data_IF_711038170614
#
_entry.id   IF_711038170614
#
_cell.length_a   1.000
_cell.length_b   1.000
_cell.length_c   1.000
_cell.angle_alpha   90.00
_cell.angle_beta   90.00
_cell.angle_gamma   90.00
#
_symmetry.space_group_name_H-M   'P 1'
#
loop_
_entity.id
_entity.type
_entity.pdbx_description
1 polymer ?
#
# COMPACT_ATOMS: atom_id res chain seq x y z
N UNK A 1 4.32 19.76 -11.12
CA UNK A 1 5.47 18.40 -11.53
C UNK A 1 6.84 18.32 -10.18
N UNK A 2 7.35 17.38 -10.21
CA UNK A 2 8.39 17.37 -9.40
C UNK A 2 9.98 17.86 -10.09
N UNK A 3 10.30 18.43 -9.16
CA UNK A 3 11.42 18.70 -10.03
C UNK A 3 12.59 17.66 -9.96
N UNK A 4 12.93 17.39 -10.96
CA UNK A 4 14.08 16.37 -11.50
C UNK A 4 15.53 16.38 -10.39
N UNK A 5 15.87 17.30 -9.93
CA UNK A 5 17.10 17.57 -9.28
C UNK A 5 16.71 17.23 -7.49
N UNK A 6 15.54 17.86 -7.22
CA UNK A 6 15.62 17.97 -5.69
C UNK A 6 13.94 17.04 -4.83
N UNK A 7 13.44 16.66 -6.01
CA UNK A 7 12.06 16.02 -5.66
C UNK A 7 11.23 17.26 -5.16
N UNK A 8 11.01 17.96 -5.14
CA UNK A 8 10.29 19.37 -4.61
C UNK A 8 9.04 19.18 -5.83
N UNK A 9 7.73 18.90 -5.17
CA UNK A 9 6.82 19.78 -6.27
C UNK A 9 6.06 20.63 -6.48
N UNK A 10 6.36 20.73 -7.55
CA UNK A 10 6.33 22.49 -7.73
C UNK A 10 5.01 22.57 -9.25
N UNK A 11 4.09 23.86 -9.62
CA UNK A 11 2.72 24.04 -10.07
C UNK A 11 3.40 23.34 -11.95
N UNK A 12 2.47 23.07 -12.05
CA UNK A 12 2.99 22.31 -13.87
C UNK A 12 3.14 23.70 -14.31
N UNK A 13 2.80 25.34 -14.59
CA UNK A 13 3.26 26.90 -14.81
C UNK A 13 4.46 27.25 -14.15
N UNK A 14 4.94 26.46 -13.16
CA UNK A 14 6.19 27.10 -12.60
C UNK A 14 7.44 26.79 -13.56
N UNK A 15 8.01 28.05 -13.97
CA UNK A 15 9.31 27.59 -14.95
C UNK A 15 11.00 27.53 -13.80
N UNK A 16 10.63 27.55 -12.92
CA UNK A 16 11.63 27.34 -11.92
C UNK A 16 11.82 26.54 -10.53
N UNK A 17 12.17 25.55 -10.09
CA UNK A 17 11.92 24.68 -8.65
C UNK A 17 11.62 26.12 -7.37
N UNK A 18 10.80 25.77 -6.61
CA UNK A 18 10.89 26.46 -5.49
C UNK A 18 11.72 26.48 -4.83
N UNK A 19 12.80 24.75 -4.50
CA UNK A 19 13.02 24.76 -3.47
C UNK A 19 14.59 25.18 -4.02
N UNK A 20 15.29 24.46 -5.27
CA UNK A 20 16.59 24.24 -5.12
C UNK A 20 16.63 25.37 -6.45
N UNK A 21 15.89 25.98 -7.54
CA UNK A 21 15.58 26.68 -8.40
C UNK A 21 16.25 26.40 -9.25
N UNK A 22 16.53 25.23 -9.83
CA UNK A 22 16.70 24.47 -11.08
C UNK A 22 15.77 24.73 -12.46
N UNK A 23 15.79 24.84 -13.17
CA UNK A 23 14.73 25.02 -15.00
C UNK A 23 13.78 23.46 -14.38
N UNK A 24 12.57 23.43 -14.40
CA UNK A 24 11.93 22.66 -14.90
C UNK A 24 11.54 22.83 -16.12
N UNK A 25 11.63 21.37 -16.76
CA UNK A 25 10.79 21.41 -17.97
C UNK A 25 9.48 21.54 -18.16
N UNK A 26 9.81 22.67 -19.55
CA UNK A 26 8.47 22.72 -19.99
C UNK A 26 7.44 21.90 -20.86
N UNK A 27 6.25 21.43 -19.61
CA UNK A 27 5.01 20.09 -20.19
C UNK A 27 4.37 20.85 -20.72
N UNK A 28 4.64 22.01 -21.76
CA UNK A 28 3.84 22.39 -23.01
C UNK A 28 4.64 22.06 -24.46
N UNK A 29 5.66 21.54 -24.04
CA UNK A 29 6.14 21.27 -25.43
C UNK A 29 7.11 19.71 -25.60
N UNK A 30 6.18 18.54 -24.81
CA UNK A 30 6.34 17.70 -24.68
C UNK A 30 5.80 17.25 -26.29
N UNK A 31 6.46 16.69 -27.01
CA UNK A 31 5.84 16.17 -28.64
C UNK A 31 4.91 14.06 -28.42
N UNK A 32 4.95 14.02 -27.12
CA UNK A 32 4.05 12.98 -26.75
C UNK A 32 2.81 13.00 -27.30
N UNK A 33 2.42 12.00 -28.52
CA UNK A 33 1.13 11.83 -29.02
C UNK A 33 0.20 11.71 -27.76
N UNK A 34 -1.16 12.85 -27.61
CA UNK A 34 -1.92 12.93 -26.09
C UNK A 34 -1.96 11.67 -26.07
N UNK A 35 -1.66 10.88 -24.68
CA UNK A 35 -2.12 9.92 -24.22
C UNK A 35 -4.12 9.85 -24.44
N UNK A 36 -4.32 8.89 -25.25
CA UNK A 36 -6.27 8.84 -25.46
C UNK A 36 -6.69 8.66 -23.82
N UNK A 37 -6.31 7.76 -23.25
CA UNK A 37 -6.86 7.16 -22.01
C UNK A 37 -6.68 8.94 -20.74
N UNK A 38 -5.86 9.40 -20.82
CA UNK A 38 -5.54 11.20 -20.42
C UNK A 38 -6.13 11.88 -20.73
N UNK A 39 -6.64 12.11 -21.98
CA UNK A 39 -7.45 13.00 -22.54
C UNK A 39 -8.89 12.51 -22.19
N UNK A 40 -9.02 11.58 -22.62
CA UNK A 40 -10.56 11.18 -22.12
C UNK A 40 -10.46 11.14 -20.15
N UNK A 41 -9.69 10.98 -19.34
CA UNK A 41 -9.78 11.05 -18.04
C UNK A 41 -10.15 12.53 -17.75
N UNK A 42 -9.15 13.77 -18.67
CA UNK A 42 -9.29 15.11 -18.24
C UNK A 42 -10.98 15.47 -18.63
N UNK A 43 -11.48 15.02 -19.50
CA UNK A 43 -12.86 15.17 -19.89
C UNK A 43 -13.90 14.92 -18.64
N UNK A 44 -13.44 13.59 -18.02
CA UNK A 44 -14.62 13.04 -17.30
C UNK A 44 -14.24 13.40 -15.70
N UNK A 45 -13.04 13.94 -15.81
CA UNK A 45 -12.57 14.63 -14.17
C UNK A 45 -13.02 15.74 -14.71
N UNK A 46 -13.04 17.04 -15.26
CA UNK A 46 -13.98 17.96 -15.62
C UNK A 46 -12.60 19.30 -15.26
N UNK A 47 -13.04 20.23 -15.06
CA UNK A 47 -12.12 21.00 -14.18
C UNK A 47 -11.52 20.80 -13.49
N UNK A 48 -11.40 19.97 -11.88
CA UNK A 48 -11.37 19.64 -10.88
C UNK A 48 -10.18 19.57 -10.76
N UNK A 49 -9.50 18.33 -11.55
CA UNK A 49 -8.36 17.37 -12.01
C UNK A 49 -7.59 17.51 -13.10
N UNK A 50 -6.04 18.13 -13.15
CA UNK A 50 -5.39 18.09 -13.99
C UNK A 50 -4.39 16.93 -14.38
N UNK A 51 -4.94 15.88 -15.33
CA UNK A 51 -4.17 14.94 -15.39
C UNK A 51 -3.09 15.29 -16.00
N UNK A 52 -1.96 14.51 -15.54
CA UNK A 52 -0.67 14.83 -16.01
C UNK A 52 -0.03 13.94 -16.33
N UNK A 53 0.16 12.66 -15.73
CA UNK A 53 0.93 11.16 -16.23
C UNK A 53 0.66 10.26 -15.71
N UNK A 54 0.60 8.82 -16.26
CA UNK A 54 0.64 7.80 -15.78
C UNK A 54 1.50 7.23 -14.49
N UNK A 55 1.22 6.67 -13.56
CA UNK A 55 2.46 6.13 -12.35
C UNK A 55 2.39 5.15 -12.68
N UNK A 56 1.46 4.48 -13.06
CA UNK A 56 1.36 2.55 -12.87
C UNK A 56 -0.15 2.10 -13.35
N UNK A 57 -0.52 0.89 -12.66
CA UNK A 57 -1.82 0.01 -12.81
C UNK A 57 -1.27 -1.04 -12.84
N UNK A 58 -2.59 -2.18 -12.33
CA UNK A 58 -2.34 -3.40 -12.68
C UNK A 58 -3.65 -3.72 -13.69
N UNK A 59 -3.85 -5.44 -13.08
CA UNK A 59 -4.99 -5.92 -14.10
C UNK A 59 -6.86 -5.21 -13.85
N UNK A 60 -6.79 -4.37 -12.79
CA UNK A 60 -7.73 -3.49 -12.55
C UNK A 60 -8.04 -2.24 -12.41
N UNK A 61 -7.19 -1.82 -12.28
CA UNK A 61 -7.04 -0.40 -12.49
C UNK A 61 -5.71 0.52 -12.87
N UNK A 62 -5.60 1.87 -14.02
CA UNK A 62 -4.45 2.47 -13.49
C UNK A 62 -4.78 3.58 -13.29
N UNK A 63 -3.45 3.99 -12.41
CA UNK A 63 -2.89 5.16 -11.68
C UNK A 63 -1.86 6.29 -12.54
N UNK A 64 -2.73 7.06 -11.65
CA UNK A 64 -2.32 8.90 -12.70
C UNK A 64 -1.79 9.82 -11.89
N UNK A 65 -1.02 10.58 -12.25
CA UNK A 65 -0.72 12.10 -11.30
C UNK A 65 -1.30 13.03 -11.99
N UNK A 66 -2.04 13.65 -10.93
CA UNK A 66 -2.81 14.79 -11.49
C UNK A 66 -2.72 16.11 -10.57
N UNK A 67 -3.03 16.95 -11.01
CA UNK A 67 -3.26 18.58 -10.00
C UNK A 67 -4.64 19.03 -9.78
N UNK A 68 -4.87 18.96 -8.19
CA UNK A 68 -6.22 19.62 -8.12
C UNK A 68 -6.27 20.85 -8.31
N UNK A 69 -6.85 21.47 -9.18
CA UNK A 69 -7.29 22.46 -10.07
C UNK A 69 -6.98 24.07 -9.41
N UNK A 70 -7.74 23.15 -8.02
CA UNK A 70 -8.17 24.88 -6.82
C UNK A 70 -7.40 24.89 -5.83
N UNK A 71 -6.87 23.79 -5.54
CA UNK A 71 -6.38 23.64 -4.41
C UNK A 71 -4.68 23.65 -4.58
N UNK A 72 -4.50 23.32 -5.68
CA UNK A 72 -2.71 23.48 -6.43
C UNK A 72 -1.89 22.43 -5.79
N UNK A 73 -2.27 21.62 -5.73
CA UNK A 73 -1.52 20.45 -4.74
C UNK A 73 -1.60 19.13 -5.79
N UNK A 74 -0.66 18.03 -5.67
CA UNK A 74 -0.53 16.63 -6.20
C UNK A 74 -1.61 15.94 -5.41
N UNK A 75 -2.16 15.16 -6.48
CA UNK A 75 -3.20 14.05 -6.25
C UNK A 75 -3.04 12.79 -7.02
N UNK A 76 -3.18 11.51 -5.99
CA UNK A 76 -3.13 10.55 -7.25
C UNK A 76 -4.93 10.43 -7.79
N UNK A 77 -4.61 9.87 -9.06
CA UNK A 77 -6.56 9.51 -9.03
C UNK A 77 -6.11 7.70 -9.49
N UNK A 78 -6.67 7.10 -8.86
CA UNK A 78 -6.72 5.52 -9.04
C UNK A 78 -8.44 5.34 -10.29
N UNK A 79 -7.73 5.17 -11.54
CA UNK A 79 -9.15 4.60 -12.41
C UNK A 79 -9.60 3.08 -12.44
N UNK A 80 -10.26 2.73 -12.48
CA UNK A 80 -11.34 1.38 -12.61
C UNK A 80 -11.16 1.05 -13.84
N UNK A 81 -10.19 0.18 -14.49
CA UNK A 81 -10.49 -0.41 -15.78
C UNK A 81 -12.38 -0.56 -16.84
N UNK A 82 -12.61 -0.21 -17.64
CA UNK A 82 -13.87 0.58 -18.24
C UNK A 82 -14.44 -1.34 -18.59
N UNK A 83 -13.52 -2.05 -18.75
CA UNK A 83 -14.22 -3.90 -19.29
C UNK A 83 -14.79 -3.90 -17.51
N UNK A 84 -14.09 -3.74 -16.79
CA UNK A 84 -14.71 -4.20 -15.28
C UNK A 84 -15.63 -2.97 -14.83
N UNK A 85 -15.89 -1.76 -15.20
CA UNK A 85 -16.91 -0.87 -15.22
C UNK A 85 -18.20 -1.17 -15.66
N UNK A 86 -18.32 -2.15 -16.81
CA UNK A 86 -19.83 -2.26 -17.51
C UNK A 86 -20.46 -3.88 -16.47
N UNK A 87 -19.50 -4.56 -15.56
CA UNK A 87 -19.93 -5.14 -14.46
C UNK A 87 -20.93 -4.79 -13.58
N UNK A 88 -21.88 -4.61 -13.49
CA UNK A 88 -23.17 -3.73 -12.24
C UNK A 88 -22.41 -4.73 -11.41
N UNK A 89 -21.90 -5.77 -10.80
CA UNK A 89 -21.83 -6.58 -9.52
C UNK A 89 -20.75 -5.57 -9.18
N UNK A 90 -19.89 -5.65 -10.17
CA UNK A 90 -18.41 -5.19 -9.75
C UNK A 90 -18.25 -3.10 -9.57
N UNK A 91 -19.39 -2.67 -9.85
CA UNK A 91 -19.84 -1.11 -9.92
C UNK A 91 -20.02 -1.23 -8.75
N UNK A 92 -21.31 -2.28 -8.23
CA UNK A 92 -21.96 -1.90 -6.91
C UNK A 92 -20.78 -1.84 -5.94
N UNK A 93 -19.45 -3.02 -6.07
CA UNK A 93 -18.51 -3.36 -4.98
C UNK A 93 -17.84 -2.49 -4.62
N UNK A 94 -17.22 -1.51 -6.28
CA UNK A 94 -16.22 -0.54 -6.40
C UNK A 94 -16.75 0.58 -5.44
N UNK A 95 -18.38 0.53 -5.09
CA UNK A 95 -18.46 1.88 -5.11
C UNK A 95 -18.95 1.87 -3.32
N UNK A 96 -19.62 0.61 -3.09
CA UNK A 96 -19.57 0.36 -1.10
C UNK A 96 -18.26 0.16 -0.84
N UNK A 97 -16.78 -0.59 -1.64
CA UNK A 97 -15.81 -0.17 -0.70
C UNK A 97 -15.08 0.84 -0.92
N UNK A 98 -15.04 1.57 -1.95
CA UNK A 98 -14.89 3.49 -2.07
C UNK A 98 -15.39 3.95 -0.78
N UNK A 99 -16.56 3.57 -0.25
CA UNK A 99 -17.51 4.56 0.60
C UNK A 99 -16.87 3.55 1.68
N UNK A 100 -16.19 2.96 2.07
CA UNK A 100 -15.93 2.19 3.25
C UNK A 100 -14.83 2.39 3.73
N UNK A 101 -13.87 2.47 2.38
CA UNK A 101 -12.36 2.81 2.70
C UNK A 101 -12.66 4.65 3.24
N UNK A 102 -13.53 5.63 2.84
CA UNK A 102 -13.54 6.85 2.97
C UNK A 102 -14.03 7.21 4.23
N UNK A 103 -14.59 6.03 4.64
CA UNK A 103 -14.83 6.57 6.21
C UNK A 103 -13.57 5.89 7.32
N UNK A 104 -12.52 5.45 7.04
CA UNK A 104 -11.12 4.88 7.46
C UNK A 104 -10.29 6.77 7.75
N UNK A 105 -10.28 6.95 8.78
CA UNK A 105 -9.57 8.75 9.61
C UNK A 105 -8.40 7.85 10.22
N UNK A 106 -7.24 7.95 10.17
CA UNK A 106 -6.23 7.13 10.82
C UNK A 106 -4.91 8.17 10.11
N UNK A 107 -3.92 8.25 11.12
CA UNK A 107 -2.46 8.97 10.44
C UNK A 107 -2.00 7.81 9.71
N UNK A 108 -1.83 6.59 9.55
CA UNK A 108 -1.27 5.29 8.78
C UNK A 108 -2.06 4.89 7.64
N UNK A 109 -3.21 5.68 7.41
CA UNK A 109 -4.01 5.17 6.51
C UNK A 109 -4.19 6.33 5.17
N UNK A 110 -4.10 6.25 3.72
CA UNK A 110 -3.97 6.82 2.92
C UNK A 110 -5.08 7.48 2.65
N UNK A 111 -5.89 8.62 3.06
CA UNK A 111 -7.07 8.82 2.84
C UNK A 111 -7.78 8.66 1.44
N UNK A 112 -9.09 8.45 0.91
CA UNK A 112 -9.74 9.13 0.30
C UNK A 112 -9.87 10.22 0.03
N UNK A 113 -9.96 11.10 -0.90
CA UNK A 113 -10.33 12.60 -0.80
C UNK A 113 -11.64 12.73 -1.31
N UNK A 114 -11.80 11.83 -2.73
CA UNK A 114 -12.77 12.36 -3.49
C UNK A 114 -13.05 10.93 -4.29
N UNK A 115 -14.34 10.63 -4.33
CA UNK A 115 -14.48 9.31 -5.85
C UNK A 115 -15.97 9.88 -6.58
N UNK A 116 -15.18 9.47 -8.07
CA UNK A 116 -16.57 9.86 -9.17
C UNK A 116 -16.63 8.82 -10.08
N UNK A 117 -18.06 9.16 -10.73
CA UNK A 117 -17.76 8.38 -11.73
C UNK A 117 -18.86 9.32 -12.78
N UNK A 118 -18.22 9.36 -14.34
CA UNK A 118 -18.27 10.09 -15.57
C UNK A 118 -18.39 8.90 -16.69
N UNK A 119 -19.04 8.94 -17.36
CA UNK A 119 -19.48 8.25 -18.92
C UNK A 119 -18.20 6.88 -18.70
N UNK A 120 -18.92 6.01 -17.87
CA UNK A 120 -18.92 4.56 -17.55
C UNK A 120 -17.38 4.72 -16.97
N UNK A 121 -16.60 5.33 -16.33
CA UNK A 121 -15.40 5.78 -16.07
C UNK A 121 -15.05 5.72 -13.96
N UNK A 122 -15.21 5.11 -13.26
CA UNK A 122 -14.90 5.25 -12.31
C UNK A 122 -13.24 5.30 -11.54
N UNK A 123 -13.53 6.42 -10.73
CA UNK A 123 -12.66 6.88 -10.09
C UNK A 123 -12.04 7.29 -8.56
N UNK A 124 -10.91 6.81 -8.04
CA UNK A 124 -10.96 7.47 -6.59
C UNK A 124 -9.49 8.21 -6.32
N UNK A 125 -9.84 9.31 -5.49
CA UNK A 125 -8.61 10.26 -5.75
C UNK A 125 -7.86 10.52 -4.38
N UNK A 126 -6.89 10.59 -3.83
CA UNK A 126 -5.93 10.23 -2.98
C UNK A 126 -4.83 11.32 -2.86
N UNK A 127 -4.05 11.87 -1.97
CA UNK A 127 -2.95 12.58 -2.14
C UNK A 127 -1.44 11.93 -2.54
N UNK A 128 -1.16 12.61 -3.32
CA UNK A 128 0.26 11.98 -3.74
C UNK A 128 1.14 11.91 -2.40
N UNK A 129 1.59 10.60 -2.65
CA UNK A 129 2.49 10.27 -1.29
C UNK A 129 4.23 10.78 -2.17
N UNK A 130 4.79 11.61 -1.60
CA UNK A 130 6.60 11.68 -2.29
C UNK A 130 7.40 10.98 -1.80
N UNK A 131 6.93 10.04 -0.60
CA UNK A 131 8.35 9.12 -0.34
C UNK A 131 8.43 7.98 -1.15
N UNK A 132 7.21 7.94 -1.89
CA UNK A 132 6.95 6.28 -2.38
C UNK A 132 6.88 5.19 -1.66
N UNK A 133 7.13 3.98 -2.11
CA UNK A 133 6.54 2.75 -2.07
C UNK A 133 7.97 1.87 -0.79
N UNK A 134 6.98 1.11 0.15
CA UNK A 134 8.17 0.20 0.33
C UNK A 134 8.44 -0.93 -0.42
N UNK A 135 7.84 -0.95 -1.47
CA UNK A 135 8.74 -1.58 -2.46
C UNK A 135 9.91 -0.90 -3.68
N UNK A 136 9.68 0.84 -3.56
CA UNK A 136 10.83 1.19 -4.09
C UNK A 136 12.31 1.03 -3.31
N UNK A 137 11.75 0.82 -1.72
CA UNK A 137 12.91 0.62 -0.46
C UNK A 137 13.43 -0.08 -1.08
N UNK A 138 12.80 -1.67 -0.94
CA UNK A 138 13.09 -2.92 -0.74
C UNK A 138 14.13 -2.91 -2.44
N UNK A 139 13.83 -2.52 -3.80
CA UNK A 139 14.41 -2.66 -4.94
C UNK A 139 15.86 -1.91 -4.68
N UNK A 140 15.93 -1.08 -3.85
CA UNK A 140 17.72 -0.59 -3.76
C UNK A 140 18.23 -1.67 -2.65
N UNK A 141 17.73 -2.63 -2.05
CA UNK A 141 17.95 -3.52 -1.24
C UNK A 141 17.85 -3.90 0.44
N UNK A 142 17.87 -4.95 0.89
CA UNK A 142 17.48 -5.21 2.24
C UNK A 142 17.39 -3.59 3.39
N UNK A 143 16.45 -3.67 4.17
CA UNK A 143 16.61 -2.59 4.97
C UNK A 143 16.65 -2.99 6.12
N UNK A 144 16.98 -1.60 7.10
CA UNK A 144 17.73 -1.43 8.54
C UNK A 144 16.51 -2.52 9.38
N UNK A 145 17.12 -3.40 10.19
CA UNK A 145 16.05 -4.13 10.80
C UNK A 145 15.20 -2.62 12.19
N UNK A 146 15.63 -1.99 12.75
CA UNK A 146 14.63 -1.05 13.40
C UNK A 146 13.95 -0.65 12.30
N UNK A 147 14.18 -0.15 11.05
CA UNK A 147 13.47 0.58 10.13
C UNK A 147 11.76 0.11 9.85
N UNK A 148 12.52 -1.37 9.68
CA UNK A 148 11.48 -2.40 8.92
C UNK A 148 10.48 -2.45 10.03
N UNK A 149 11.36 -3.13 11.39
CA UNK A 149 10.14 -2.74 12.28
C UNK A 149 8.89 -1.78 12.52
N UNK A 150 9.37 -0.28 12.49
CA UNK A 150 8.97 0.77 12.56
C UNK A 150 8.02 0.84 11.31
N UNK A 151 7.97 0.55 10.36
CA UNK A 151 7.15 0.71 9.00
C UNK A 151 6.16 -0.51 9.44
N UNK A 152 6.59 -1.59 9.55
CA UNK A 152 5.20 -2.40 9.86
C UNK A 152 4.73 -2.08 10.98
N UNK A 153 4.90 -1.37 12.05
CA UNK A 153 4.46 -1.25 13.25
C UNK A 153 3.58 -0.61 13.19
N UNK A 154 3.72 0.62 12.62
CA UNK A 154 2.70 1.52 11.48
C UNK A 154 1.48 1.06 10.60
N UNK A 155 1.86 0.22 10.25
CA UNK A 155 1.06 -0.13 9.35
C UNK A 155 -0.02 -1.43 9.92
N UNK A 156 0.56 -2.52 10.61
CA UNK A 156 -0.20 -3.25 12.04
C UNK A 156 -1.28 -2.47 12.35
N UNK A 157 -0.90 -0.81 12.69
CA UNK A 157 -1.78 -0.33 13.58
C UNK A 157 -3.04 0.26 12.98
N UNK A 158 -2.15 0.88 11.62
CA UNK A 158 -3.43 0.92 10.59
C UNK A 158 -4.76 -0.07 10.07
N UNK A 159 -3.68 -1.40 10.10
CA UNK A 159 -4.83 -2.50 9.65
C UNK A 159 -5.84 -2.75 10.94
N UNK A 160 -5.02 -2.69 12.29
CA UNK A 160 -5.92 -3.17 13.36
C UNK A 160 -7.22 -2.18 13.14
N UNK A 161 -6.91 -0.66 13.00
CA UNK A 161 -8.31 0.41 13.16
C UNK A 161 -9.28 -0.04 11.79
N UNK A 162 -8.41 -0.58 10.57
CA UNK A 162 -9.74 -1.20 9.70
C UNK A 162 -10.07 -2.09 10.18
N UNK A 163 -10.07 -3.18 10.91
CA UNK A 163 -10.28 -4.25 11.25
C UNK A 163 -11.45 -4.47 12.44
N UNK A 164 -10.85 -3.17 13.04
CA UNK A 164 -12.29 -3.09 13.85
C UNK A 164 -13.65 -2.45 13.53
N UNK A 165 -13.38 -1.88 12.31
CA UNK A 165 -14.37 -1.29 11.53
C UNK A 165 -15.44 -2.70 10.34
N UNK A 166 -14.88 -3.96 10.71
CA UNK A 166 -15.05 -5.04 9.63
C UNK A 166 -14.68 -4.80 8.27
N UNK A 167 -12.95 -3.84 8.42
CA UNK A 167 -12.59 -3.95 6.52
C UNK A 167 -11.52 -4.51 7.24
N UNK A 168 -10.89 -5.81 6.13
CA UNK A 168 -10.19 -6.62 6.03
C UNK A 168 -9.40 -6.16 4.50
N UNK A 169 -7.79 -6.09 4.71
CA UNK A 169 -7.18 -5.16 3.21
C UNK A 169 -7.59 -6.34 2.10
N UNK A 170 -6.96 -7.53 2.84
CA UNK A 170 -6.36 -8.52 1.48
C UNK A 170 -5.49 -8.38 0.68
N UNK A 171 -4.73 -7.12 0.49
CA UNK A 171 -3.72 -6.81 -0.74
C UNK A 171 -2.60 -6.52 0.00
N UNK A 172 -2.45 -6.90 1.32
CA UNK A 172 -1.08 -6.32 2.04
C UNK A 172 0.02 -6.69 1.29
N UNK A 173 1.13 -5.78 0.93
CA UNK A 173 2.38 -6.01 0.06
C UNK A 173 2.84 -4.15 0.05
N UNK A 174 4.11 -4.59 -0.28
CA UNK A 174 5.12 -3.23 -0.50
C UNK A 174 4.63 -2.01 -1.06
N UNK A 175 4.17 -2.55 -1.99
CA UNK A 175 3.48 -1.70 -3.12
C UNK A 175 2.48 -0.61 -2.25
N UNK A 176 1.55 -0.96 -1.32
CA UNK A 176 0.51 -0.74 -0.80
C UNK A 176 0.95 -0.17 0.71
N UNK A 177 1.90 -0.17 1.10
CA UNK A 177 2.42 0.64 1.66
C UNK A 177 3.42 1.82 1.16
N UNK A 178 2.81 3.17 1.30
CA UNK A 178 3.58 4.47 0.77
C UNK A 178 4.12 5.20 2.15
N UNK A 179 5.25 6.76 1.84
CA UNK A 179 5.73 7.19 2.64
C UNK A 179 5.29 8.78 2.42
N UNK A 180 4.63 9.39 3.46
CA UNK A 180 4.44 11.10 3.57
C UNK A 180 5.97 11.56 3.57
N UNK A 181 5.80 12.94 3.40
CA UNK A 181 7.20 13.69 3.15
C UNK A 181 7.72 13.55 4.60
N UNK A 182 7.03 13.14 5.80
CA UNK A 182 8.09 12.79 6.94
C UNK A 182 8.78 11.86 7.36
N UNK A 183 8.47 10.93 5.76
CA UNK A 183 9.05 9.56 6.00
C UNK A 183 7.84 8.45 6.73
N UNK A 184 6.98 9.31 7.28
CA UNK A 184 5.98 8.28 7.54
C UNK A 184 5.23 7.01 6.95
N UNK A 185 4.89 5.96 7.16
CA UNK A 185 4.17 4.86 6.51
C UNK A 185 2.96 5.28 6.53
N UNK A 186 2.18 4.77 5.26
CA UNK A 186 0.81 4.98 5.35
C UNK A 186 0.25 3.71 4.21
N UNK A 187 -0.79 3.09 4.75
CA UNK A 187 -1.06 1.47 4.31
C UNK A 187 -2.57 2.20 3.02
N UNK A 188 -2.36 2.07 1.94
CA UNK A 188 -3.13 2.16 0.35
C UNK A 188 -4.04 1.11 0.54
N UNK A 189 -4.90 1.30 -0.65
CA UNK A 189 -6.02 0.20 -1.58
C UNK A 189 -6.47 -0.49 -0.75
N UNK A 190 -6.99 0.04 0.27
CA UNK A 190 -7.82 -1.18 1.44
C UNK A 190 -9.21 -1.77 -0.10
N UNK A 191 -8.72 -2.76 -0.58
CA UNK A 191 -9.59 -3.69 -0.64
C UNK A 191 -10.74 -3.29 -2.05
N UNK A 192 -10.37 -1.99 -2.54
CA UNK A 192 -11.49 -2.16 -3.29
C UNK A 192 -11.93 -2.69 -4.57
N UNK A 193 -11.12 -3.99 -4.76
CA UNK A 193 -11.39 -4.58 -5.90
C UNK A 193 -11.31 -6.24 -5.79
N UNK A 194 -10.89 -6.44 -4.96
CA UNK A 194 -9.79 -8.09 -5.18
C UNK A 194 -11.07 -9.03 -4.14
N UNK A 195 -12.47 -8.83 -4.00
CA UNK A 195 -13.26 -9.57 -3.06
C UNK A 195 -13.72 -11.30 -3.72
N UNK A 196 -13.69 -11.09 -5.07
CA UNK A 196 -14.00 -11.91 -6.17
C UNK A 196 -13.14 -12.86 -6.57
N UNK A 197 -11.63 -12.07 -6.79
CA UNK A 197 -10.67 -13.26 -7.22
C UNK A 197 -9.60 -13.91 -6.23
N UNK A 198 -9.91 -13.82 -4.83
CA UNK A 198 -9.29 -14.53 -3.88
C UNK A 198 -9.87 -16.05 -4.00
N UNK A 199 -9.44 -17.30 -4.46
CA UNK A 199 -9.81 -18.10 -4.24
C UNK A 199 -10.34 -19.36 -5.67
N UNK A 200 -9.92 -18.63 -6.45
CA UNK A 200 -10.62 -19.43 -7.78
C UNK A 200 -8.92 -18.94 -8.99
N UNK A 201 -8.21 -19.93 -8.24
CA UNK A 201 -7.41 -20.59 -9.76
C UNK A 201 -8.80 -20.43 -10.91
N UNK A 202 -8.38 -19.46 -11.57
CA UNK A 202 -9.69 -19.47 -12.97
C UNK A 202 -9.09 -21.06 -13.58
N UNK A 203 -9.93 -21.33 -14.57
CA UNK A 203 -9.54 -22.44 -15.49
C UNK A 203 -8.31 -22.06 -16.01
N UNK A 204 -8.38 -20.77 -16.15
CA UNK A 204 -7.32 -20.37 -17.77
C UNK A 204 -5.87 -19.98 -16.67
N UNK A 205 -5.52 -20.52 -15.84
CA UNK A 205 -4.04 -20.15 -15.00
C UNK A 205 -3.50 -18.89 -14.81
N UNK A 206 -4.30 -17.92 -15.20
CA UNK A 206 -3.74 -16.63 -14.26
C UNK A 206 -4.63 -16.36 -12.87
N UNK A 207 -3.45 -16.77 -12.31
CA UNK A 207 -3.80 -15.41 -10.74
C UNK A 207 -3.76 -14.40 -10.83
N UNK A 208 -4.83 -13.82 -10.57
CA UNK A 208 -4.73 -12.80 -10.21
C UNK A 208 -4.88 -11.89 -8.69
N UNK A 209 -3.60 -11.14 -8.79
CA UNK A 209 -2.76 -10.36 -7.79
C UNK A 209 -1.60 -11.33 -7.45
N UNK A 210 -0.98 -10.76 -7.00
CA UNK A 210 0.77 -11.18 -6.44
C UNK A 210 0.37 -12.38 -5.35
N UNK A 211 0.54 -13.88 -5.76
CA UNK A 211 0.49 -14.78 -4.98
C UNK A 211 1.54 -14.57 -3.86
N UNK A 212 2.55 -14.29 -4.08
CA UNK A 212 3.91 -13.98 -2.86
C UNK A 212 3.22 -13.49 -1.08
N UNK A 213 2.52 -12.65 -1.28
CA UNK A 213 1.88 -12.13 0.17
C UNK A 213 0.56 -12.78 0.19
N UNK A 214 -0.12 -13.50 -0.38
CA UNK A 214 -1.48 -14.11 0.19
C UNK A 214 -1.31 -15.37 1.45
N UNK A 215 -1.90 -14.73 2.31
CA UNK A 215 -2.17 -16.19 3.15
C UNK A 215 -2.91 -17.47 3.24
N UNK A 216 -2.28 -18.64 3.76
CA UNK A 216 -2.24 -19.77 3.79
C UNK A 216 -4.44 -19.86 3.50
N UNK A 217 -4.84 -19.46 4.46
CA UNK A 217 -6.63 -19.24 4.00
C UNK A 217 -6.99 -18.54 2.79
N UNK A 218 -6.37 -17.61 2.24
CA UNK A 218 -6.51 -16.61 1.00
C UNK A 218 -6.56 -17.66 -0.19
N UNK A 219 -5.02 -18.21 -0.01
CA UNK A 219 -4.95 -19.47 -1.42
C UNK A 219 -6.12 -20.43 -1.41
N UNK A 220 -5.93 -20.73 0.02
CA UNK A 220 -7.17 -21.99 -0.08
C UNK A 220 -8.52 -22.02 -0.47
N UNK A 221 -9.38 -20.50 -0.57
CA UNK A 221 -10.17 -19.76 -0.67
C UNK A 221 -11.37 -19.83 0.73
N UNK A 222 -10.08 -19.76 1.60
CA UNK A 222 -11.64 -19.91 2.83
C UNK A 222 -12.05 -18.27 3.17
N UNK A 223 -12.45 -18.34 4.06
CA UNK A 223 -12.82 -17.16 4.79
C UNK A 223 -11.81 -16.36 5.77
N UNK A 224 -11.48 -15.66 5.17
CA UNK A 224 -10.34 -14.45 5.36
C UNK A 224 -10.60 -13.49 6.57
N UNK A 225 -10.25 -13.55 8.07
CA UNK A 225 -10.32 -12.01 8.98
C UNK A 225 -8.94 -11.51 8.66
N UNK A 226 -8.75 -10.16 9.99
CA UNK A 226 -7.85 -9.41 10.04
C UNK A 226 -6.12 -10.14 10.58
N UNK A 227 -6.16 -11.14 10.61
CA UNK A 227 -5.40 -12.14 10.63
C UNK A 227 -4.25 -12.94 9.34
N UNK A 228 -5.35 -12.53 8.59
CA UNK A 228 -4.46 -12.94 6.94
C UNK A 228 -3.62 -11.34 6.41
N UNK A 229 -4.13 -10.47 6.99
CA UNK A 229 -3.19 -9.07 6.66
C UNK A 229 -1.89 -8.87 7.33
N UNK A 230 -2.21 -9.54 8.77
CA UNK A 230 -1.07 -9.96 10.05
C UNK A 230 0.05 -11.04 9.16
N UNK A 231 -0.39 -11.99 8.45
CA UNK A 231 0.15 -13.17 7.58
C UNK A 231 1.21 -12.05 6.71
N UNK A 232 0.89 -11.21 5.30
CA UNK A 232 0.83 -10.27 4.66
C UNK A 232 2.08 -9.51 5.03
N UNK A 233 1.81 -9.21 6.28
CA UNK A 233 2.70 -7.72 7.14
C UNK A 233 4.12 -8.92 7.44
N UNK A 234 3.83 -9.95 8.07
CA UNK A 234 4.66 -10.98 8.06
C UNK A 234 5.65 -11.40 7.17
N UNK A 235 4.76 -11.18 5.80
CA UNK A 235 5.90 -11.39 4.21
C UNK A 235 6.69 -10.16 3.95
N UNK A 236 5.52 -9.19 3.88
CA UNK A 236 6.19 -7.65 4.00
C UNK A 236 7.61 -7.22 4.91
N UNK A 237 7.84 -7.35 6.24
CA UNK A 237 9.02 -7.71 7.03
C UNK A 237 9.94 -8.48 6.58
N UNK A 238 9.81 -9.88 6.18
CA UNK A 238 10.40 -10.72 6.31
C UNK A 238 11.33 -10.03 4.70
N UNK A 239 10.66 -9.68 3.81
CA UNK A 239 11.51 -9.14 2.44
C UNK A 239 12.43 -7.85 2.50
N UNK A 240 11.51 -7.01 3.43
CA UNK A 240 12.19 -5.94 4.11
C UNK A 240 13.50 -6.44 4.71
N UNK A 241 13.73 -7.05 5.25
CA UNK A 241 14.49 -7.55 5.88
C UNK A 241 15.85 -8.15 4.99
N UNK A 242 15.42 -9.11 4.36
CA UNK A 242 16.33 -10.14 3.55
C UNK A 242 16.64 -9.48 2.17
N UNK A 243 15.52 -8.91 1.48
CA UNK A 243 15.58 -8.30 0.08
C UNK A 243 14.52 -9.13 -1.04
N UNK A 244 14.00 -10.02 -0.49
CA UNK A 244 12.87 -10.84 -1.08
C UNK A 244 12.04 -11.83 -0.69
N UNK A 245 11.47 -12.21 -1.02
CA UNK A 245 9.65 -13.16 0.00
C UNK A 245 10.56 -14.33 0.15
N UNK A 246 9.94 -14.69 1.06
CA UNK A 246 10.40 -16.14 1.43
C UNK A 246 9.93 -17.59 0.59
N UNK A 247 8.82 -16.99 0.01
CA UNK A 247 8.19 -18.25 -1.43
C UNK A 247 8.53 -17.42 -2.38
N UNK A 248 9.02 -18.28 -3.48
CA UNK A 248 9.06 -17.99 -5.02
C UNK A 248 9.26 -19.86 -5.50
N UNK A 249 8.12 -19.17 -7.22
CA UNK A 249 7.80 -20.03 -7.77
C UNK A 249 7.62 -20.23 -9.25
N UNK A 250 7.59 -21.04 -9.89
CA UNK A 250 7.65 -20.74 -11.21
C UNK A 250 6.04 -20.45 -12.01
N UNK A 251 5.41 -20.51 -11.15
CA UNK A 251 3.93 -20.19 -11.26
C UNK A 251 3.32 -19.61 -10.09
N UNK A 252 2.18 -18.94 -10.38
CA UNK A 252 1.69 -18.63 -8.94
C UNK A 252 0.82 -19.55 -8.10
N UNK A 253 0.41 -20.88 -8.81
CA UNK A 253 0.12 -22.01 -8.54
C UNK A 253 1.50 -22.61 -7.12
N UNK A 254 2.35 -22.97 -7.31
CA UNK A 254 3.71 -23.38 -6.86
C UNK A 254 3.77 -22.31 -5.11
N UNK A 255 4.11 -21.08 -5.82
CA UNK A 255 3.55 -20.33 -4.47
C UNK A 255 2.89 -20.33 -3.60
N UNK A 256 1.49 -20.09 -4.27
CA UNK A 256 0.30 -20.56 -3.42
C UNK A 256 0.21 -21.87 -2.74
N UNK A 257 0.78 -22.51 -3.50
CA UNK A 257 0.82 -24.15 -2.54
C UNK A 257 1.78 -24.24 -1.48
N UNK A 258 2.98 -23.31 -1.76
CA UNK A 258 4.27 -22.65 -0.67
C UNK A 258 3.62 -22.15 0.77
N UNK A 259 3.11 -21.10 0.55
CA UNK A 259 2.02 -20.53 1.50
C UNK A 259 1.24 -21.33 2.04
N UNK A 260 0.27 -22.39 1.69
CA UNK A 260 0.11 -23.42 2.67
C UNK A 260 0.47 -24.28 2.91
N UNK A 261 1.79 -25.01 2.51
CA UNK A 261 2.17 -25.89 3.01
C UNK A 261 3.67 -26.16 3.15
N UNK A 262 4.85 -25.23 2.86
CA UNK A 262 6.14 -24.83 3.13
C UNK A 262 6.05 -23.64 4.47
N UNK A 263 6.77 -24.56 5.26
CA UNK A 263 7.72 -23.24 6.77
C UNK A 263 8.79 -22.06 5.51
N UNK A 264 8.51 -21.25 5.80
CA UNK A 264 9.64 -20.83 5.89
C UNK A 264 10.81 -20.29 6.07
N UNK A 265 12.30 -20.39 5.78
CA UNK A 265 13.60 -20.35 6.30
C UNK A 265 13.59 -19.25 7.29
N UNK A 266 13.63 -18.88 8.16
CA UNK A 266 14.20 -18.19 9.10
C UNK A 266 14.81 -16.85 8.52
N UNK A 267 14.26 -15.49 8.80
CA UNK A 267 15.64 -14.46 8.13
C UNK A 267 16.71 -14.46 8.76
N UNK A 268 17.29 -15.20 10.16
CA UNK A 268 18.47 -15.30 10.93
C UNK A 268 19.64 -16.13 10.17
N UNK A 269 18.45 -17.15 9.18
CA UNK A 269 19.53 -18.27 8.46
C UNK A 269 19.49 -17.83 7.35
N UNK A 270 19.32 -16.59 6.47
CA UNK A 270 19.46 -16.01 5.20
C UNK A 270 20.60 -15.44 5.68
N UNK A 271 20.26 -13.82 6.45
CA UNK A 271 21.15 -12.98 6.84
C UNK A 271 21.06 -13.33 8.36
N UNK A 272 22.65 -13.37 9.29
CA UNK A 272 23.03 -13.99 10.04
C UNK A 272 23.09 -12.44 11.09
N UNK A 273 22.94 -11.18 10.67
CA UNK A 273 22.95 -9.70 11.03
C UNK A 273 21.80 -9.33 11.61
N UNK A 274 20.72 -10.20 10.78
CA UNK A 274 18.98 -9.79 11.38
C UNK A 274 19.38 -10.57 12.86
N UNK A 275 18.22 -9.17 13.99
CA UNK A 275 18.29 -10.03 15.42
C UNK A 275 17.24 -10.83 15.91
N UNK A 276 17.72 -12.23 15.92
CA UNK A 276 16.85 -13.66 15.91
C UNK A 276 15.63 -13.08 17.07
N UNK A 277 15.42 -12.11 18.19
CA UNK A 277 14.35 -11.87 18.54
C UNK A 277 12.82 -11.04 17.44
N UNK A 278 13.86 -10.50 16.08
CA UNK A 278 13.13 -9.72 15.46
C UNK A 278 12.54 -10.87 14.41
N UNK A 279 13.18 -11.86 14.27
CA UNK A 279 13.14 -13.03 13.45
C UNK A 279 11.72 -13.76 13.98
N UNK A 280 11.93 -14.10 15.40
CA UNK A 280 11.03 -14.40 15.99
C UNK A 280 9.49 -14.18 15.37
N UNK A 281 9.59 -12.90 15.63
CA UNK A 281 8.80 -11.62 15.01
C UNK A 281 7.77 -11.90 13.99
N UNK A 282 9.11 -12.24 13.18
CA UNK A 282 8.85 -12.38 11.42
C UNK A 282 7.76 -13.69 11.51
N UNK A 283 8.30 -14.82 11.96
CA UNK A 283 7.78 -16.55 12.00
C UNK A 283 6.72 -16.60 12.54
N UNK A 284 6.28 -15.95 13.77
CA UNK A 284 5.50 -16.09 14.59
C UNK A 284 3.92 -15.34 13.43
N UNK A 285 4.65 -14.28 12.73
CA UNK A 285 3.16 -13.82 11.54
C UNK A 285 3.23 -14.66 10.44
N UNK A 286 4.32 -15.69 10.41
CA UNK A 286 3.93 -16.71 9.01
C UNK A 286 3.02 -17.73 9.53
N UNK A 287 3.53 -18.15 11.23
CA UNK A 287 2.24 -19.17 11.11
C UNK A 287 1.48 -20.10 10.17
N UNK A 288 1.29 -20.74 9.90
CA UNK A 288 -0.36 -21.16 9.20
C UNK A 288 -1.55 -21.28 9.75
N UNK A 289 -1.32 -21.73 10.89
CA UNK A 289 -2.63 -21.64 11.55
C UNK A 289 -3.03 -20.19 12.23
N UNK A 290 -4.18 -19.37 11.70
CA UNK A 290 -4.54 -17.74 11.97
C UNK A 290 -4.18 -17.79 13.69
N UNK A 291 -4.39 -19.13 14.33
CA UNK A 291 -4.60 -19.10 15.74
C UNK A 291 -3.12 -18.53 16.33
N UNK A 292 -1.98 -18.90 15.84
CA UNK A 292 -0.64 -19.37 15.93
C UNK A 292 -0.06 -17.62 15.51
N UNK A 293 -0.64 -16.82 15.01
CA UNK A 293 -0.39 -15.49 14.52
C UNK A 293 -0.31 -14.24 15.76
N UNK A 294 -0.33 -13.04 15.67
CA UNK A 294 -0.78 -12.32 16.54
C UNK A 294 -2.48 -11.99 16.24
N UNK A 295 -3.09 -11.81 17.68
CA UNK A 295 -4.45 -11.77 17.61
C UNK A 295 -5.24 -10.73 16.44
N UNK A 296 -4.46 -9.22 17.01
CA UNK A 296 -4.51 -8.41 16.05
C UNK A 296 -3.46 -7.55 15.59
N UNK A 297 -3.46 -6.52 15.09
CA UNK A 297 -2.79 -5.75 14.44
C UNK A 297 -2.22 -5.08 15.42
N UNK A 298 -2.48 -4.51 16.48
CA UNK A 298 -2.00 -3.74 17.50
C UNK A 298 -0.79 -4.67 18.77
N UNK A 299 -1.43 -5.82 18.17
CA UNK A 299 -0.72 -6.86 19.37
C UNK A 299 0.55 -7.24 18.72
N UNK A 300 0.55 -6.75 17.29
CA UNK A 300 2.04 -6.84 16.00
C UNK A 300 3.17 -5.69 16.70
N UNK A 301 2.17 -4.51 16.77
CA UNK A 301 2.64 -3.64 16.69
C UNK A 301 3.18 -2.87 17.82
N UNK A 302 2.62 -3.37 19.02
CA UNK A 302 3.10 -3.37 20.56
C UNK A 302 4.61 -4.03 20.10
N UNK A 303 4.66 -5.36 20.06
CA UNK A 303 5.73 -6.67 19.91
C UNK A 303 6.77 -5.61 19.44
N UNK A 304 6.51 -5.58 18.10
CA UNK A 304 7.50 -4.50 17.58
C UNK A 304 8.08 -3.05 18.50
N UNK A 305 7.61 -2.47 18.57
CA UNK A 305 7.84 -1.17 19.86
C UNK A 305 8.75 -1.77 20.92
N UNK A 306 8.40 -2.75 21.47
CA UNK A 306 9.15 -3.10 22.52
C UNK A 306 10.30 -3.49 22.18
N UNK A 307 10.72 -4.65 20.83
CA UNK A 307 11.78 -4.71 20.11
C UNK A 307 12.80 -3.63 19.98
N UNK A 308 12.10 -2.44 19.52
CA UNK A 308 13.19 -1.24 19.02
C UNK A 308 13.08 -0.60 20.00
N UNK A 309 12.33 -0.60 21.08
CA UNK A 309 12.77 -0.11 22.55
C UNK A 309 13.70 -0.69 23.37
N UNK A 310 14.14 -2.32 23.10
CA UNK A 310 15.56 -2.66 23.56
C UNK A 310 16.81 -2.98 22.85
N UNK A 311 16.37 -2.16 21.89
CA UNK A 311 17.35 -2.10 20.73
C UNK A 311 18.44 -1.17 21.35
N UNK A 312 17.75 -0.24 22.15
CA UNK A 312 18.67 1.16 22.71
C UNK A 312 18.70 2.33 21.44
N UNK A 313 18.84 1.99 20.17
CA UNK A 313 18.63 2.59 18.97
C UNK A 313 17.08 3.74 18.89
N UNK A 314 17.67 5.46 18.85
CA UNK A 314 16.74 6.45 18.49
C UNK A 314 15.01 5.68 18.86
N UNK A 315 14.56 4.90 19.50
CA UNK A 315 13.67 4.34 19.89
C UNK A 315 12.52 5.60 20.89
N UNK A 316 13.55 6.29 21.26
CA UNK A 316 12.38 7.36 22.13
C UNK A 316 11.58 8.32 21.33
N UNK A 317 12.47 8.95 20.38
CA UNK A 317 12.02 9.58 19.31
C UNK A 317 10.72 9.03 18.82
N UNK A 318 10.70 7.75 17.88
CA UNK A 318 10.06 6.72 17.62
C UNK A 318 8.66 6.74 18.05
N UNK A 319 9.18 6.34 19.71
CA UNK A 319 8.38 5.60 20.88
C UNK A 319 6.66 7.23 21.16
N UNK A 320 7.73 8.07 21.13
CA UNK A 320 6.96 9.79 21.54
C UNK A 320 6.21 9.91 20.33
N UNK A 321 6.61 10.12 19.12
CA UNK A 321 5.78 10.09 18.38
C UNK A 321 4.81 9.22 17.93
N UNK A 322 5.02 7.44 18.47
CA UNK A 322 4.26 6.89 18.17
C UNK A 322 2.72 6.96 19.08
N UNK A 323 3.74 7.07 20.74
CA UNK A 323 2.49 7.18 22.03
C UNK A 323 1.63 8.81 21.42
N UNK A 324 2.56 9.74 21.10
CA UNK A 324 1.47 11.10 21.10
C UNK A 324 0.19 10.67 19.70
N UNK A 325 0.73 9.83 18.62
CA UNK A 325 -0.67 10.00 17.64
C UNK A 325 -1.71 8.66 17.94
N UNK A 326 -1.28 7.87 19.42
CA UNK A 326 -2.14 7.15 19.56
C UNK A 326 -3.05 7.50 21.45
N UNK A 327 -2.85 8.76 22.02
CA UNK A 327 -3.14 9.47 22.49
C UNK A 327 -4.26 10.73 21.72
N UNK A 328 -3.93 11.05 20.31
CA UNK A 328 -4.98 12.03 20.03
C UNK A 328 -6.30 11.21 19.83
N UNK A 329 -7.04 11.30 20.25
CA UNK A 329 -8.66 10.63 20.07
C UNK A 329 -8.97 11.86 18.88
N UNK A 330 -9.06 10.70 18.16
CA UNK A 330 -9.79 11.35 16.97
C UNK A 330 -11.55 11.85 17.46
N UNK A 331 -11.20 13.68 17.16
CA UNK A 331 -12.72 14.37 17.97
C UNK A 331 -13.56 13.89 17.46
N UNK A 332 -14.74 12.98 18.17
CA UNK A 332 -16.08 13.04 18.23
C UNK A 332 -16.66 14.47 17.85
N UNK A 333 -16.88 14.57 16.49
CA UNK A 333 -18.83 15.66 15.95
C UNK A 333 -18.38 15.55 14.66
#
# INVERSE_FOLDING_TARGET
>A
MFCPECGTWNRSSAATCSRCNAQLPDVSKSPEKPDEEITNLRHVTGSRYCVQKRLGGGGMASVYLAEHAHLERPVVLKVLHGHLAKDPEMLERFRREARAASQLVHPNIVPILDAGEADGVLYTVMPYMPGGSFSDRIGAGAQPPVEVASIVAQAAAALDYAHRRGIVHRDVKPDNVLFDEDGHALVTDFGIAEARFHGRLTASGRAMGTPHYMSPEQAMGKLVDGRADIYSLGIVMYEGLVGFPPFDGPDAFAVGYKQVHEVPVSPVQVNSEIPAALAEIVMRCLSKPPADRYARGNDLADALIAWIASTGETGNAMRDAWTARRATPTGAR
#
